data_IF_263676827534
#
_entry.id   IF_263676827534
#
_cell.length_a   1.000
_cell.length_b   1.000
_cell.length_c   1.000
_cell.angle_alpha   90.00
_cell.angle_beta   90.00
_cell.angle_gamma   90.00
#
_symmetry.space_group_name_H-M   'P 1'
#
loop_
_entity.id
_entity.type
_entity.pdbx_description
1 polymer ?
#
# COMPACT_ATOMS: atom_id res chain seq x y z
N UNK A 1 16.92 -11.04 1.98
CA UNK A 1 15.24 -10.78 1.97
C UNK A 1 15.09 -10.17 2.76
N UNK A 2 14.12 -9.35 2.60
CA UNK A 2 13.57 -8.56 2.75
C UNK A 2 12.06 -9.05 3.71
N UNK A 3 11.51 -8.38 4.85
CA UNK A 3 10.40 -8.75 5.90
C UNK A 3 9.28 -7.60 5.82
N UNK A 4 8.20 -7.87 4.84
CA UNK A 4 7.05 -7.12 5.28
C UNK A 4 6.43 -7.48 6.10
N UNK A 5 5.34 -6.59 7.13
CA UNK A 5 4.78 -6.64 8.28
C UNK A 5 3.31 -6.34 7.40
N UNK A 6 2.19 -7.14 7.29
CA UNK A 6 0.92 -6.81 6.80
C UNK A 6 0.17 -6.31 7.90
N UNK A 7 -0.14 -4.87 8.55
CA UNK A 7 -0.21 -4.59 9.88
C UNK A 7 -0.44 -3.05 9.90
N UNK A 8 -1.65 -2.80 10.14
CA UNK A 8 -1.86 -1.04 10.64
C UNK A 8 -1.86 -0.94 12.82
N UNK A 9 -1.59 -1.80 13.48
CA UNK A 9 -1.32 -2.30 14.88
C UNK A 9 0.17 -1.54 14.85
N UNK A 10 0.20 -0.32 15.80
CA UNK A 10 1.55 0.12 15.91
C UNK A 10 2.27 -0.30 17.18
N UNK A 11 1.33 -1.13 18.23
CA UNK A 11 2.23 -1.95 19.12
C UNK A 11 2.75 -3.44 18.63
N UNK A 12 2.04 -4.24 17.56
CA UNK A 12 2.52 -5.25 16.90
C UNK A 12 3.81 -4.90 16.32
N UNK A 13 3.62 -3.57 15.39
CA UNK A 13 4.75 -2.89 14.58
C UNK A 13 6.09 -2.18 15.49
N UNK A 14 5.97 -1.80 16.34
CA UNK A 14 7.04 -1.44 17.31
C UNK A 14 7.75 -2.42 17.38
N UNK A 15 6.86 -3.24 18.44
CA UNK A 15 7.64 -4.84 19.14
C UNK A 15 8.94 -5.25 17.85
N UNK A 16 7.65 -5.56 16.78
CA UNK A 16 8.76 -6.40 15.34
C UNK A 16 9.74 -5.47 15.12
N UNK A 17 9.64 -3.89 14.98
CA UNK A 17 10.87 -3.27 14.71
C UNK A 17 12.01 -3.20 15.58
N UNK A 18 11.41 -3.36 16.96
CA UNK A 18 12.40 -3.54 17.99
C UNK A 18 13.49 -4.99 18.16
N UNK A 19 12.73 -5.82 17.06
CA UNK A 19 13.39 -7.37 17.02
C UNK A 19 14.39 -7.27 15.87
N UNK A 20 14.40 -6.30 14.93
CA UNK A 20 15.32 -5.82 13.95
C UNK A 20 14.52 -6.44 12.37
N UNK A 21 13.66 -7.00 12.27
CA UNK A 21 13.17 -8.07 11.52
C UNK A 21 11.96 -7.40 10.44
N UNK A 22 11.98 -6.24 10.40
CA UNK A 22 10.77 -5.46 9.83
C UNK A 22 11.23 -4.65 8.51
N UNK A 23 11.46 -4.53 7.55
CA UNK A 23 12.15 -3.92 6.75
C UNK A 23 10.74 -3.10 5.94
N UNK A 24 9.92 -3.42 6.37
CA UNK A 24 8.34 -2.32 5.35
C UNK A 24 7.48 -3.05 6.16
N UNK A 25 6.13 -1.95 5.90
CA UNK A 25 4.93 -2.27 6.60
C UNK A 25 3.81 -2.17 5.50
N UNK A 26 3.19 -3.17 5.12
CA UNK A 26 1.84 -3.21 4.37
C UNK A 26 0.66 -3.05 5.38
N UNK A 27 -0.36 -1.65 4.49
CA UNK A 27 -1.53 -1.66 5.15
C UNK A 27 -3.02 -1.85 4.21
N UNK A 28 -4.06 -1.97 4.79
CA UNK A 28 -5.18 -2.22 3.64
C UNK A 28 -6.33 -1.35 4.40
N UNK A 29 -7.41 -1.28 3.87
CA UNK A 29 -8.41 -0.39 4.78
C UNK A 29 -9.29 -1.07 6.22
N UNK A 30 -9.24 -2.22 5.76
CA UNK A 30 -9.83 -3.41 6.85
C UNK A 30 -8.79 -3.09 7.85
N UNK A 31 -7.60 -3.24 7.72
CA UNK A 31 -6.33 -3.10 9.10
C UNK A 31 -6.56 -1.76 9.77
N UNK A 32 -6.71 -0.87 8.94
CA UNK A 32 -6.65 0.73 9.27
C UNK A 32 -8.10 1.01 9.91
N UNK A 33 -8.88 0.11 9.92
CA UNK A 33 -10.58 0.42 10.02
C UNK A 33 -10.48 -0.22 11.77
N UNK A 34 -9.82 -1.34 11.75
CA UNK A 34 -9.23 -2.06 13.50
C UNK A 34 -8.60 -1.40 14.03
N UNK A 35 -8.09 -0.91 13.43
CA UNK A 35 -6.67 0.26 14.25
C UNK A 35 -7.19 1.42 14.63
N UNK A 36 -8.32 1.95 14.04
CA UNK A 36 -9.00 3.28 14.30
C UNK A 36 -10.34 2.73 15.29
N UNK A 37 -10.88 1.83 15.32
CA UNK A 37 -11.19 1.32 16.53
C UNK A 37 -10.95 0.96 17.88
N UNK A 38 -9.75 0.05 17.88
CA UNK A 38 -8.94 -0.18 18.98
C UNK A 38 -7.71 1.52 19.47
N UNK A 39 -8.11 2.77 18.89
CA UNK A 39 -7.02 3.85 19.45
C UNK A 39 -8.12 4.63 19.33
N UNK A 40 -8.91 4.94 18.23
CA UNK A 40 -9.84 6.16 18.23
C UNK A 40 -8.81 7.39 17.56
N UNK A 41 -8.12 6.87 16.86
CA UNK A 41 -7.28 7.53 15.65
C UNK A 41 -7.42 8.08 14.36
N UNK A 42 -7.36 9.07 13.55
CA UNK A 42 -7.92 9.17 12.54
C UNK A 42 -6.76 8.53 11.27
N UNK A 43 -7.47 7.99 10.46
CA UNK A 43 -6.56 7.23 8.89
C UNK A 43 -4.86 8.16 9.41
N UNK A 44 -4.88 9.43 8.98
CA UNK A 44 -3.58 9.88 8.94
C UNK A 44 -2.65 9.96 10.04
N UNK A 45 -3.12 9.76 11.01
CA UNK A 45 -2.20 9.66 12.49
C UNK A 45 -2.00 8.13 12.41
N UNK A 46 -2.39 7.50 12.20
CA UNK A 46 -2.21 6.35 12.31
C UNK A 46 -0.83 5.86 11.16
N UNK A 47 -1.39 6.36 9.91
CA UNK A 47 -0.27 6.33 9.16
C UNK A 47 1.65 7.20 9.51
N UNK A 48 1.17 8.19 9.89
CA UNK A 48 2.34 9.45 10.88
C UNK A 48 2.91 8.51 11.49
N UNK A 49 2.03 7.62 12.83
CA UNK A 49 2.70 7.02 13.64
C UNK A 49 4.36 6.16 13.44
N UNK A 50 3.08 5.07 12.32
CA UNK A 50 3.55 4.04 11.75
C UNK A 50 5.12 4.64 10.94
N UNK A 51 5.02 5.49 10.10
CA UNK A 51 6.14 6.06 9.85
C UNK A 51 6.95 6.57 10.53
N UNK A 52 6.93 7.15 11.85
CA UNK A 52 7.45 7.47 12.82
C UNK A 52 8.54 6.22 13.41
N UNK A 53 8.27 5.06 12.82
CA UNK A 53 8.66 3.94 13.26
C UNK A 53 9.40 3.12 12.67
N UNK A 54 8.95 3.38 11.38
CA UNK A 54 9.52 2.69 10.38
C UNK A 54 10.08 3.31 8.84
N UNK A 55 11.44 2.82 9.05
CA UNK A 55 11.82 3.50 8.12
C UNK A 55 12.19 2.80 6.58
N UNK A 56 11.54 1.89 6.36
CA UNK A 56 11.66 1.48 5.48
C UNK A 56 10.27 1.80 4.38
N UNK A 57 9.56 0.92 3.44
CA UNK A 57 8.22 1.34 2.91
C UNK A 57 6.97 1.28 3.35
N UNK A 58 5.73 1.77 3.36
CA UNK A 58 5.03 1.51 4.24
C UNK A 58 3.80 2.02 2.81
N UNK A 59 3.15 0.66 2.64
CA UNK A 59 2.19 0.92 1.71
C UNK A 59 0.78 1.10 2.20
N UNK A 60 -0.04 2.21 1.64
CA UNK A 60 -1.62 2.64 2.07
C UNK A 60 -2.09 2.96 0.92
N UNK A 61 -3.41 2.34 1.09
CA UNK A 61 -4.33 2.28 -0.02
C UNK A 61 -5.35 3.87 -0.20
N UNK A 62 -5.38 3.94 -1.44
CA UNK A 62 -6.81 4.52 -1.57
C UNK A 62 -7.83 4.18 -1.60
N UNK A 63 -9.32 5.23 -1.48
CA UNK A 63 -10.24 4.71 -1.56
C UNK A 63 -11.13 4.63 -2.83
N UNK A 64 -10.72 5.59 -3.26
CA UNK A 64 -11.26 6.03 -4.50
C UNK A 64 -11.13 4.93 -5.75
N UNK A 65 -12.03 4.41 -6.67
CA UNK A 65 -12.33 3.87 -7.86
C UNK A 65 -12.22 4.84 -8.91
N UNK A 66 -11.93 5.99 -8.99
CA UNK A 66 -12.04 6.67 -9.99
C UNK A 66 -10.38 7.41 -10.24
N UNK A 67 -10.04 7.74 -11.44
CA UNK A 67 -8.77 7.97 -11.83
C UNK A 67 -8.37 9.91 -10.85
N UNK A 68 -9.15 10.47 -11.12
CA UNK A 68 -8.79 11.75 -10.19
C UNK A 68 -8.71 11.40 -8.43
N UNK A 69 -9.87 10.70 -8.21
CA UNK A 69 -9.49 10.43 -6.81
C UNK A 69 -8.59 10.07 -6.73
N UNK A 70 -8.06 8.91 -7.00
CA UNK A 70 -7.16 8.46 -6.73
C UNK A 70 -5.79 9.18 -7.10
N UNK A 71 -5.31 10.13 -7.83
CA UNK A 71 -4.30 10.93 -7.96
C UNK A 71 -4.59 11.45 -6.57
N UNK A 72 -5.37 12.47 -6.04
CA UNK A 72 -5.67 13.51 -5.53
C UNK A 72 -5.44 12.94 -4.06
N UNK A 73 -6.21 11.29 -3.90
CA UNK A 73 -5.85 10.73 -2.22
C UNK A 73 -3.72 10.44 -2.34
N UNK A 74 -4.06 10.03 -3.43
CA UNK A 74 -2.01 9.29 -3.22
C UNK A 74 -1.19 10.76 -3.16
N UNK A 75 -1.89 12.31 -3.77
CA UNK A 75 -0.75 12.90 -3.32
C UNK A 75 -0.54 13.75 -1.70
N UNK A 76 -1.67 12.80 -1.33
CA UNK A 76 -2.35 13.58 0.38
C UNK A 76 -1.45 12.56 0.90
N UNK A 77 -1.70 11.46 0.57
CA UNK A 77 -0.55 10.22 1.08
C UNK A 77 0.65 10.13 1.34
N UNK A 78 1.15 10.73 -0.03
CA UNK A 78 2.65 10.85 -0.04
C UNK A 78 3.06 11.92 0.38
N UNK A 79 2.36 13.04 0.94
CA UNK A 79 3.14 14.03 1.82
C UNK A 79 2.98 13.91 2.90
N UNK A 80 2.41 12.74 3.71
CA UNK A 80 2.74 12.38 4.86
C UNK A 80 4.29 12.02 5.75
N UNK A 81 4.55 11.29 5.07
CA UNK A 81 5.91 10.80 4.82
C UNK A 81 7.10 10.24 3.48
N UNK A 82 7.88 10.45 3.05
CA UNK A 82 8.51 10.16 1.70
C UNK A 82 9.06 8.60 1.56
N UNK A 83 8.76 7.82 2.95
CA UNK A 83 8.35 6.38 2.89
C UNK A 83 7.14 6.12 2.19
N UNK A 84 6.29 6.82 1.91
CA UNK A 84 5.04 5.94 1.53
C UNK A 84 4.77 5.27 0.39
N UNK A 85 4.20 4.08 0.14
CA UNK A 85 3.84 3.90 -1.42
C UNK A 85 2.66 3.56 -1.04
N UNK A 86 2.09 3.99 -2.47
CA UNK A 86 0.31 4.10 -2.72
C UNK A 86 -0.22 3.21 -2.92
N UNK A 87 -0.97 2.49 -2.21
CA UNK A 87 -1.98 0.81 -2.66
C UNK A 87 -2.47 1.89 -4.10
N UNK A 88 -2.60 0.88 -4.94
CA UNK A 88 -3.49 1.38 -6.30
C UNK A 88 -3.76 0.01 -6.92
N UNK A 89 -4.98 -0.23 -6.95
CA UNK A 89 -6.27 -1.31 -7.54
C UNK A 89 -5.87 -2.10 -8.99
N UNK A 90 -5.60 -2.89 -9.73
CA UNK A 90 -4.94 -3.28 -10.95
C UNK A 90 -6.25 -2.86 -11.69
N UNK A 91 -7.22 -1.75 -12.43
CA UNK A 91 -8.15 -1.33 -12.81
C UNK A 91 -7.90 -0.84 -14.28
N UNK A 92 -8.87 -0.58 -14.82
CA UNK A 92 -8.30 0.63 -15.98
C UNK A 92 -7.61 2.04 -15.20
N UNK A 93 -8.77 2.83 -14.39
CA UNK A 93 -8.48 3.65 -13.55
C UNK A 93 -7.48 3.60 -13.04
N UNK A 94 -7.08 2.82 -12.48
CA UNK A 94 -5.82 2.26 -11.56
C UNK A 94 -4.67 2.83 -12.17
N UNK A 95 -4.46 1.92 -13.55
CA UNK A 95 -3.26 1.72 -14.26
C UNK A 95 -2.53 3.55 -14.86
N UNK A 96 -3.91 4.07 -15.31
CA UNK A 96 -3.83 5.25 -15.15
C UNK A 96 -3.07 6.70 -14.60
N UNK A 97 -3.80 6.04 -12.79
CA UNK A 97 -3.50 6.94 -11.75
C UNK A 97 -1.65 6.43 -12.14
N UNK A 98 -1.33 4.96 -11.68
CA UNK A 98 -0.20 4.87 -11.14
C UNK A 98 0.80 5.56 -12.40
N UNK A 99 0.84 5.44 -13.55
CA UNK A 99 1.31 6.15 -14.56
C UNK A 99 1.29 7.50 -14.26
N UNK A 100 0.41 8.52 -13.56
CA UNK A 100 0.46 9.17 -13.41
C UNK A 100 1.73 9.81 -12.18
N UNK A 101 1.10 8.89 -11.27
CA UNK A 101 1.97 8.96 -10.22
C UNK A 101 3.34 9.07 -10.22
N UNK A 102 3.49 8.16 -11.01
CA UNK A 102 5.22 7.83 -11.42
C UNK A 102 5.72 9.15 -12.00
N UNK A 103 5.00 9.87 -12.90
CA UNK A 103 5.69 11.08 -13.11
C UNK A 103 5.67 12.08 -12.12
N UNK A 104 5.27 11.70 -11.01
CA UNK A 104 5.25 13.50 -10.01
C UNK A 104 6.28 12.51 -9.01
N UNK A 105 6.66 11.22 -9.36
CA UNK A 105 7.60 11.11 -8.51
C UNK A 105 7.06 9.85 -6.81
N UNK A 106 5.68 9.87 -7.48
CA UNK A 106 4.77 8.95 -6.46
C UNK A 106 5.01 7.33 -6.70
N UNK A 107 5.62 6.76 -5.43
CA UNK A 107 5.82 5.45 -5.86
C UNK A 107 4.47 4.65 -5.64
N UNK A 108 4.44 3.28 -6.28
CA UNK A 108 2.97 2.67 -6.28
C UNK A 108 3.28 1.46 -5.95
N UNK A 109 2.24 0.52 -5.28
CA UNK A 109 2.13 -1.04 -5.05
C UNK A 109 0.72 -1.27 -5.72
N UNK A 110 0.75 -1.95 -7.05
CA UNK A 110 -0.28 -3.00 -7.79
C UNK A 110 -0.56 -3.36 -7.20
N UNK A 111 -1.98 -3.69 -6.40
CA UNK A 111 -2.73 -4.86 -6.17
C UNK A 111 -3.18 -5.54 -6.68
N UNK A 112 -4.20 -6.89 -6.25
CA UNK A 112 -5.48 -7.17 -6.97
C UNK A 112 -4.58 -7.51 -8.03
N UNK A 113 -3.62 -8.23 -8.46
CA UNK A 113 -2.90 -8.90 -9.86
C UNK A 113 -3.32 -9.87 -9.71
N UNK A 114 -3.94 -10.93 -10.57
CA UNK A 114 -4.53 -12.47 -10.35
C UNK A 114 -3.73 -13.23 -11.84
N UNK A 115 -3.25 -12.35 -12.74
CA UNK A 115 -2.70 -12.72 -13.86
C UNK A 115 -1.17 -12.54 -13.71
N UNK A 116 0.05 -13.35 -15.15
CA UNK A 116 1.02 -12.70 -15.13
C UNK A 116 1.26 -11.44 -16.33
N UNK A 117 -0.29 -11.73 -16.91
CA UNK A 117 -0.38 -10.60 -17.76
C UNK A 117 -0.96 -8.92 -17.21
N UNK A 118 -1.17 -9.14 -16.10
CA UNK A 118 -2.28 -7.78 -15.32
C UNK A 118 -0.65 -7.55 -14.68
N UNK A 119 0.61 -8.35 -14.19
CA UNK A 119 1.67 -8.15 -13.46
C UNK A 119 2.66 -7.57 -14.30
N UNK A 120 2.55 -7.68 -15.78
CA UNK A 120 3.43 -6.51 -16.60
C UNK A 120 2.57 -5.13 -17.18
N UNK A 121 1.12 -5.57 -17.25
CA UNK A 121 0.81 -4.21 -17.35
C UNK A 121 0.75 -2.85 -16.43
N UNK A 122 0.93 -3.52 -15.33
CA UNK A 122 1.31 -2.56 -14.00
C UNK A 122 3.02 -2.33 -13.96
N UNK A 123 3.58 -3.29 -14.42
CA UNK A 123 5.21 -2.73 -14.31
C UNK A 123 5.91 -1.73 -15.04
N UNK A 124 5.16 -1.58 -16.87
CA UNK A 124 4.85 -1.28 -17.61
C UNK A 124 4.14 0.20 -17.50
N UNK A 125 3.42 0.23 -16.39
CA UNK A 125 2.53 2.18 -15.82
C UNK A 125 3.50 2.38 -15.19
N UNK A 126 4.48 1.56 -14.63
CA UNK A 126 5.73 2.64 -14.21
C UNK A 126 5.23 1.98 -12.53
N UNK A 127 4.37 0.65 -12.17
CA UNK A 127 4.44 0.31 -10.67
C UNK A 127 5.97 0.30 -10.16
N UNK A 128 6.40 0.66 -8.78
CA UNK A 128 7.42 0.22 -8.26
C UNK A 128 7.25 -1.42 -7.12
N UNK A 129 5.94 -1.48 -6.48
CA UNK A 129 6.02 -2.77 -6.54
C UNK A 129 4.57 -3.45 -6.94
N UNK A 130 4.47 -4.88 -7.46
CA UNK A 130 3.29 -5.63 -7.81
C UNK A 130 2.86 -6.59 -6.59
N UNK A 131 1.30 -6.75 -6.12
CA UNK A 131 1.15 -7.87 -4.89
C UNK A 131 0.14 -8.77 -5.79
N UNK A 132 0.73 -9.77 -5.90
CA UNK A 132 -0.33 -10.84 -6.38
C UNK A 132 -0.71 -11.32 -5.56
N UNK A 133 -2.60 -11.95 -6.11
CA UNK A 133 -3.63 -12.54 -4.94
C UNK A 133 -3.65 -13.97 -5.21
N UNK A 134 -1.70 -14.91 -4.76
CA UNK A 134 -1.98 -16.09 -5.22
C UNK A 134 -3.17 -16.88 -4.39
N UNK A 135 -3.74 -16.51 -3.53
CA UNK A 135 -4.52 -17.54 -2.32
C UNK A 135 -5.86 -17.06 -2.93
N UNK A 136 -5.91 -16.40 -3.93
CA UNK A 136 -7.40 -16.69 -4.86
C UNK A 136 -7.29 -17.55 -6.43
N UNK A 137 -5.73 -17.22 -6.75
CA UNK A 137 -6.01 -18.16 -7.59
C UNK A 137 -5.98 -19.51 -7.55
N UNK A 138 -5.31 -19.70 -6.29
CA UNK A 138 -5.24 -21.61 -5.80
C UNK A 138 -7.12 -21.95 -5.94
N UNK A 139 -7.86 -21.00 -5.06
CA UNK A 139 -9.27 -20.67 -5.10
C UNK A 139 -10.05 -21.14 -6.61
N UNK A 140 -9.56 -20.44 -7.08
CA UNK A 140 -9.90 -20.60 -8.47
C UNK A 140 -9.43 -21.60 -9.38
N UNK A 141 -8.65 -22.17 -9.00
CA UNK A 141 -8.14 -23.29 -10.03
C UNK A 141 -8.56 -24.44 -9.70
N UNK A 142 -9.34 -25.08 -8.06
CA UNK A 142 -9.49 -25.76 -7.91
C UNK A 142 -11.01 -26.26 -7.70
#
# INVERSE_FOLDING_TARGET
>A
MKFFIDSANIDEIKDLVKKGIVDGVTTNPTLILKEKERTGKNFEDIIKEIASVVSGPISAEVNSLEYEGMVKEAKKLSSISKNIVVKIPMTENGLKAVKTLKELGIETNVTLVFTPVQAVLAAKSGATYVSPFIGRIDDISD
#
